data_IF_759719835359
#
_entry.id   IF_759719835359
#
_cell.length_a   1.000
_cell.length_b   1.000
_cell.length_c   1.000
_cell.angle_alpha   90.00
_cell.angle_beta   90.00
_cell.angle_gamma   90.00
#
_symmetry.space_group_name_H-M   'P 1'
#
loop_
_entity.id
_entity.type
_entity.pdbx_description
1 polymer ?
#
# COMPACT_ATOMS: atom_id res chain seq x y z
N UNK A 1 27.42 10.87 12.12
CA UNK A 1 26.31 9.92 13.14
C UNK A 1 25.98 8.60 13.44
N UNK A 2 25.88 7.90 14.93
CA UNK A 2 26.10 6.19 14.59
C UNK A 2 24.84 6.14 14.59
N UNK A 3 24.08 5.51 13.41
CA UNK A 3 22.97 4.91 13.41
C UNK A 3 22.46 3.82 14.66
N UNK A 4 21.41 3.75 15.33
CA UNK A 4 21.12 3.04 16.17
C UNK A 4 20.89 1.62 15.76
N UNK A 5 21.12 0.26 15.45
CA UNK A 5 20.39 -1.03 14.91
C UNK A 5 19.32 -0.95 16.02
N UNK A 6 18.21 -1.20 14.86
CA UNK A 6 17.01 -1.59 15.57
C UNK A 6 16.80 -3.41 15.04
N UNK A 7 15.85 -3.25 16.41
CA UNK A 7 15.10 -4.60 16.67
C UNK A 7 14.02 -5.43 15.83
N UNK A 8 14.30 -6.29 15.66
CA UNK A 8 13.42 -6.86 14.40
C UNK A 8 11.92 -6.31 14.29
N UNK A 9 11.40 -6.48 15.45
CA UNK A 9 10.01 -6.07 15.79
C UNK A 9 10.12 -4.33 15.14
N UNK A 10 11.12 -3.39 15.68
CA UNK A 10 11.29 -1.99 14.80
C UNK A 10 11.76 -2.10 13.95
N UNK A 11 12.21 -2.70 12.83
CA UNK A 11 12.54 -2.79 11.81
C UNK A 11 11.43 -3.18 11.21
N UNK A 12 10.95 -3.93 11.23
CA UNK A 12 10.08 -3.85 10.19
C UNK A 12 8.33 -3.21 10.77
N UNK A 13 7.92 -2.58 11.88
CA UNK A 13 7.58 -1.27 11.75
C UNK A 13 8.39 -0.50 11.42
N UNK A 14 9.49 0.22 11.32
CA UNK A 14 10.32 1.19 10.47
C UNK A 14 9.98 1.33 9.13
N UNK A 15 10.09 -0.19 8.40
CA UNK A 15 9.71 -0.02 7.07
C UNK A 15 8.31 0.30 6.60
N UNK A 16 7.29 -0.46 7.39
CA UNK A 16 5.85 -0.07 7.26
C UNK A 16 5.89 1.79 7.52
N UNK A 17 6.34 2.22 8.40
CA UNK A 17 6.13 3.80 8.74
C UNK A 17 6.71 4.39 7.54
N UNK A 18 7.85 3.87 7.10
CA UNK A 18 8.26 4.94 6.37
C UNK A 18 7.62 5.65 5.09
N UNK A 19 6.31 4.73 4.76
CA UNK A 19 5.03 4.94 3.86
C UNK A 19 4.67 6.48 4.00
N UNK A 20 4.68 6.72 5.10
CA UNK A 20 4.24 8.01 5.88
C UNK A 20 5.11 9.25 6.15
N UNK A 21 4.21 10.27 6.37
CA UNK A 21 5.27 11.32 6.74
C UNK A 21 4.95 11.67 7.94
N UNK A 22 5.59 11.69 9.34
CA UNK A 22 5.49 11.59 10.44
C UNK A 22 6.47 11.62 11.54
N UNK A 23 6.11 12.21 12.61
CA UNK A 23 7.45 12.78 13.60
C UNK A 23 7.03 12.04 15.11
N UNK A 24 7.64 11.09 15.51
CA UNK A 24 7.25 10.26 16.63
C UNK A 24 7.58 11.59 17.67
N UNK A 25 6.62 11.83 18.69
CA UNK A 25 6.72 12.29 19.97
C UNK A 25 6.10 11.95 21.08
N UNK A 26 7.33 11.53 22.34
CA UNK A 26 6.82 10.90 23.55
C UNK A 26 5.81 11.59 24.35
N UNK A 27 4.52 11.18 24.37
CA UNK A 27 3.13 11.53 25.02
C UNK A 27 3.42 11.06 26.90
N UNK A 28 3.57 11.62 27.67
CA UNK A 28 3.40 11.46 28.91
C UNK A 28 1.89 10.67 29.04
N UNK A 29 1.71 10.10 29.93
CA UNK A 29 0.10 8.98 30.02
C UNK A 29 -0.96 10.44 30.39
N UNK A 30 -0.45 10.80 31.40
CA UNK A 30 -1.19 12.07 31.44
C UNK A 30 -2.15 12.76 30.82
N UNK A 31 -1.17 12.84 29.83
CA UNK A 31 -1.70 13.29 28.33
C UNK A 31 -2.45 12.44 27.23
N UNK A 32 -1.94 10.83 27.62
CA UNK A 32 -2.50 10.19 26.98
C UNK A 32 -4.11 9.54 27.25
N UNK A 33 -4.45 10.64 27.90
CA UNK A 33 -5.55 9.60 28.33
C UNK A 33 -7.20 8.95 27.68
N UNK A 34 -7.12 10.05 26.26
CA UNK A 34 -7.96 9.49 25.55
C UNK A 34 -7.47 7.92 24.89
N UNK A 35 -6.59 8.25 23.76
CA UNK A 35 -6.28 6.62 23.87
C UNK A 35 -5.95 5.47 24.74
N UNK A 36 -5.62 5.86 25.18
CA UNK A 36 -5.79 4.69 26.64
C UNK A 36 -7.12 4.35 27.26
N UNK A 37 -7.96 5.17 27.26
CA UNK A 37 -9.15 5.17 27.29
C UNK A 37 -10.16 4.27 26.13
N UNK A 38 -9.36 4.15 24.91
CA UNK A 38 -10.14 4.18 23.77
C UNK A 38 -9.40 2.39 24.06
N UNK A 39 -8.21 2.61 24.23
CA UNK A 39 -7.08 0.96 24.61
C UNK A 39 -7.81 -0.18 25.42
N UNK A 40 -8.70 0.84 26.24
CA UNK A 40 -9.12 -0.57 27.56
C UNK A 40 -10.68 -0.96 27.23
N UNK A 41 -11.79 -0.12 26.05
CA UNK A 41 -12.53 -0.25 25.79
C UNK A 41 -13.15 -1.47 25.28
N UNK A 42 -13.51 -2.49 26.69
CA UNK A 42 -13.74 -3.78 26.35
C UNK A 42 -14.77 -4.21 25.24
N UNK A 43 -16.02 -2.80 24.83
CA UNK A 43 -16.84 -3.23 24.05
C UNK A 43 -15.90 -2.80 22.52
N UNK A 44 -15.44 -2.37 22.17
CA UNK A 44 -14.59 -2.47 20.67
C UNK A 44 -13.36 -3.31 20.74
N UNK A 45 -12.72 -4.17 21.80
CA UNK A 45 -11.91 -4.98 21.58
C UNK A 45 -12.24 -6.02 21.25
N UNK A 46 -12.23 -7.13 20.19
CA UNK A 46 -12.46 -8.18 19.86
C UNK A 46 -12.12 -9.72 20.52
N UNK A 47 -13.09 -10.17 20.23
CA UNK A 47 -12.74 -11.24 21.81
C UNK A 47 -12.31 -12.23 20.71
N UNK A 48 -11.39 -13.48 21.57
CA UNK A 48 -10.36 -14.42 20.84
C UNK A 48 -11.49 -15.00 20.21
N UNK A 49 -10.67 -15.10 18.46
CA UNK A 49 -11.75 -15.53 17.42
C UNK A 49 -12.43 -15.32 16.69
N UNK A 50 -13.14 -14.01 17.60
CA UNK A 50 -13.95 -13.07 16.97
C UNK A 50 -13.26 -12.03 16.03
N UNK A 51 -13.30 -11.29 14.60
CA UNK A 51 -12.93 -10.28 14.41
C UNK A 51 -13.76 -9.23 14.46
N UNK A 52 -12.44 -7.94 14.11
CA UNK A 52 -12.70 -6.85 15.54
C UNK A 52 -14.37 -6.09 14.41
N UNK A 53 -14.43 -6.33 12.83
CA UNK A 53 -15.55 -6.38 12.05
C UNK A 53 -16.85 -6.85 12.58
N UNK A 54 -16.81 -8.32 12.99
CA UNK A 54 -18.04 -8.84 13.28
C UNK A 54 -18.20 -8.39 15.24
N UNK A 55 -17.29 -8.24 15.71
CA UNK A 55 -17.88 -7.57 17.40
C UNK A 55 -18.71 -5.98 17.36
N UNK A 56 -18.14 -5.60 16.26
CA UNK A 56 -18.36 -3.98 16.13
C UNK A 56 -18.86 -3.55 14.59
N UNK A 57 -19.72 -3.98 13.95
CA UNK A 57 -19.87 -3.25 12.28
C UNK A 57 -20.19 -2.38 12.40
N UNK A 58 -20.52 -1.74 13.12
CA UNK A 58 -21.05 -0.22 13.11
C UNK A 58 -19.06 0.77 12.77
N UNK A 59 -18.02 -0.13 13.19
CA UNK A 59 -16.79 0.59 13.46
C UNK A 59 -15.98 0.25 12.00
N UNK A 60 -16.56 -0.25 11.14
CA UNK A 60 -16.59 -0.33 9.38
C UNK A 60 -17.25 0.67 9.09
N UNK A 61 -16.48 2.19 8.94
CA UNK A 61 -16.30 3.22 7.67
C UNK A 61 -15.83 2.92 7.15
N UNK A 62 -16.29 3.07 5.88
CA UNK A 62 -15.38 3.71 4.52
C UNK A 62 -14.96 4.61 4.75
N UNK A 63 -13.84 5.32 4.97
CA UNK A 63 -12.72 6.43 5.07
C UNK A 63 -13.50 7.34 3.73
N UNK A 64 -13.59 6.10 2.73
CA UNK A 64 -14.60 7.20 1.43
C UNK A 64 -15.60 7.33 1.41
N UNK A 65 -16.86 7.84 1.99
CA UNK A 65 -18.72 7.61 1.32
C UNK A 65 -18.81 7.58 0.03
N UNK A 66 -19.39 6.81 -0.69
CA UNK A 66 -19.54 6.42 -1.99
C UNK A 66 -20.03 7.69 -2.50
N UNK A 67 -21.30 8.75 -1.84
CA UNK A 67 -20.98 9.99 -2.44
C UNK A 67 -20.71 11.44 -2.06
N UNK A 68 -19.50 11.26 -1.38
CA UNK A 68 -18.67 11.92 -1.12
C UNK A 68 -17.29 11.75 -1.94
N UNK A 69 -17.36 10.79 -2.87
CA UNK A 69 -16.59 10.52 -4.25
C UNK A 69 -17.36 10.96 -5.29
N UNK A 70 -17.14 13.07 -5.13
CA UNK A 70 -17.74 13.76 -6.19
C UNK A 70 -16.33 14.27 -6.97
N UNK A 71 -15.11 14.34 -6.27
CA UNK A 71 -14.29 14.73 -6.83
C UNK A 71 -12.39 14.24 -6.11
N UNK A 72 -12.37 13.54 -6.02
CA UNK A 72 -10.80 12.72 -5.81
C UNK A 72 -10.53 12.92 -6.97
N UNK A 73 -9.39 13.72 -7.98
CA UNK A 73 -9.00 13.21 -9.02
C UNK A 73 -6.96 12.90 -8.43
N UNK A 74 -7.91 11.80 -7.39
CA UNK A 74 -6.55 10.65 -7.28
C UNK A 74 -6.03 10.13 -8.29
N UNK A 75 -5.46 10.41 -8.98
CA UNK A 75 -5.00 9.86 -10.40
C UNK A 75 -5.58 8.80 -11.27
N UNK A 76 -5.80 10.17 -12.50
CA UNK A 76 -6.44 9.39 -13.63
C UNK A 76 -5.63 8.66 -14.20
N UNK A 77 -4.86 7.76 -13.97
CA UNK A 77 -4.36 6.65 -15.21
C UNK A 77 -4.76 6.74 -16.08
N UNK A 78 -4.73 7.14 -17.25
CA UNK A 78 -4.93 7.04 -18.73
C UNK A 78 -4.23 5.85 -18.87
N UNK A 79 -5.13 4.75 -18.78
CA UNK A 79 -4.93 3.63 -18.88
C UNK A 79 -5.18 3.55 -20.64
N UNK A 80 -3.99 4.17 -21.37
CA UNK A 80 -4.57 3.86 -22.37
C UNK A 80 -4.50 2.14 -23.40
N UNK A 81 -5.70 1.73 -23.71
CA UNK A 81 -5.71 0.62 -23.91
C UNK A 81 -5.20 0.17 -25.40
N UNK A 82 -3.68 0.06 -25.76
CA UNK A 82 -3.47 -0.14 -26.91
C UNK A 82 -3.56 -1.53 -27.61
N UNK A 83 -4.88 -1.43 -28.07
CA UNK A 83 -5.25 -2.74 -28.40
C UNK A 83 -4.46 -3.45 -29.65
N UNK A 84 -3.89 -2.54 -30.26
CA UNK A 84 -2.93 -2.73 -31.26
C UNK A 84 -1.13 -3.12 -30.99
N UNK A 85 -1.11 -2.45 -29.93
CA UNK A 85 0.35 -2.61 -29.49
C UNK A 85 0.83 -3.64 -29.90
N UNK A 86 0.44 -4.95 -29.97
CA UNK A 86 0.98 -6.26 -29.73
C UNK A 86 1.34 -6.72 -31.49
N UNK A 87 0.85 -5.64 -32.10
CA UNK A 87 0.52 -5.90 -33.99
C UNK A 87 1.66 -5.21 -34.54
N UNK A 88 1.96 -4.04 -33.17
CA UNK A 88 3.04 -2.83 -33.80
C UNK A 88 3.88 -3.57 -33.19
N UNK A 89 4.69 -3.72 -32.04
CA UNK A 89 5.75 -4.71 -31.21
C UNK A 89 5.89 -5.99 -32.56
N UNK A 90 5.27 -6.39 -33.20
CA UNK A 90 5.48 -7.70 -33.60
C UNK A 90 5.89 -6.79 -35.73
N UNK A 91 5.42 -6.44 -35.81
CA UNK A 91 5.62 -5.68 -36.79
C UNK A 91 7.27 -5.13 -36.77
N UNK A 92 7.68 -3.97 -36.04
CA UNK A 92 9.12 -3.57 -35.40
C UNK A 92 9.78 -5.04 -35.29
N UNK A 93 9.80 -5.66 -34.65
CA UNK A 93 10.45 -6.88 -34.24
C UNK A 93 10.57 -7.73 -35.49
N UNK A 94 9.89 -7.90 -36.50
CA UNK A 94 9.99 -8.55 -37.75
C UNK A 94 11.10 -7.48 -38.82
N UNK A 95 11.15 -6.17 -38.44
CA UNK A 95 12.05 -5.43 -39.14
C UNK A 95 13.42 -5.64 -38.56
N UNK A 96 13.50 -5.72 -37.09
CA UNK A 96 14.74 -5.49 -36.35
C UNK A 96 15.67 -6.69 -37.12
N UNK A 97 17.28 -6.09 -37.59
CA UNK A 97 18.20 -6.61 -37.71
C UNK A 97 18.86 -7.88 -36.38
N UNK A 98 18.85 -6.62 -35.33
CA UNK A 98 19.89 -7.38 -34.13
C UNK A 98 18.65 -8.39 -33.68
N UNK A 99 17.53 -8.39 -33.55
CA UNK A 99 16.86 -9.39 -32.86
C UNK A 99 17.02 -10.75 -33.95
N UNK A 100 16.79 -10.57 -35.04
CA UNK A 100 17.29 -11.81 -36.17
C UNK A 100 19.26 -12.18 -35.97
N UNK A 101 19.49 -11.44 -35.68
CA UNK A 101 20.72 -12.24 -35.72
C UNK A 101 21.26 -13.22 -34.25
N UNK A 102 20.57 -12.24 -33.85
CA UNK A 102 20.39 -13.04 -32.02
C UNK A 102 19.80 -14.49 -32.14
N UNK A 103 18.27 -14.54 -32.71
CA UNK A 103 17.67 -15.62 -33.18
C UNK A 103 18.93 -16.76 -33.93
N UNK A 104 19.60 -16.16 -34.81
CA UNK A 104 20.75 -17.09 -34.78
C UNK A 104 21.30 -17.48 -34.33
N UNK A 105 22.10 -16.78 -33.59
CA UNK A 105 23.12 -17.26 -32.55
C UNK A 105 22.53 -18.26 -31.75
N UNK A 106 21.18 -18.00 -31.42
CA UNK A 106 20.64 -19.19 -30.82
C UNK A 106 20.13 -20.30 -31.23
N UNK A 107 19.87 -20.18 -32.64
CA UNK A 107 19.51 -21.39 -33.24
C UNK A 107 20.65 -22.45 -33.76
N UNK A 108 21.83 -21.85 -33.23
CA UNK A 108 23.05 -23.26 -33.25
C UNK A 108 23.70 -23.88 -32.03
#
# INVERSE_FOLDING_TARGET
MSAKVLTCPQARWAEFLSEFHFSITYCPGSLATLPDALSRWDDMYPERGVDFISKNAQNFHQVLKQNEIKESRLFSIKVEVFSDLVDQIQKAVSQDKDYKEILKQLAR
#
